data_IF_160715416491
#
_entry.id   IF_160715416491
#
_cell.length_a   1.000
_cell.length_b   1.000
_cell.length_c   1.000
_cell.angle_alpha   90.00
_cell.angle_beta   90.00
_cell.angle_gamma   90.00
#
_symmetry.space_group_name_H-M   'P 1'
#
loop_
_entity.id
_entity.type
_entity.pdbx_description
1 polymer ?
#
# COMPACT_ATOMS: atom_id res chain seq x y z
N UNK A 1 19.42 12.58 -5.42
CA UNK A 1 19.63 12.35 -6.61
C UNK A 1 18.28 12.29 -7.90
N UNK A 2 18.30 11.93 -9.12
CA UNK A 2 17.12 11.64 -9.76
C UNK A 2 17.67 10.59 -10.31
N UNK A 3 16.99 9.40 -10.31
CA UNK A 3 16.84 7.67 -10.41
C UNK A 3 15.75 7.72 -11.31
N UNK A 4 15.61 6.84 -11.62
CA UNK A 4 14.28 6.60 -12.67
C UNK A 4 14.36 5.02 -12.97
N UNK A 5 13.13 4.32 -12.91
CA UNK A 5 12.75 3.11 -13.06
C UNK A 5 12.15 2.22 -14.36
N UNK A 6 11.88 1.20 -14.33
CA UNK A 6 12.00 0.52 -15.72
C UNK A 6 10.39 1.05 -16.16
N UNK A 7 9.40 1.52 -15.50
CA UNK A 7 8.26 2.08 -15.97
C UNK A 7 8.43 3.55 -16.12
N UNK A 8 10.01 4.26 -16.46
CA UNK A 8 10.09 5.28 -17.02
C UNK A 8 9.62 6.40 -15.92
N UNK A 9 9.00 6.19 -14.91
CA UNK A 9 8.95 7.07 -13.66
C UNK A 9 10.48 6.96 -12.73
N UNK A 10 10.48 9.04 -12.42
CA UNK A 10 11.78 9.12 -11.92
C UNK A 10 11.39 9.97 -10.76
N UNK A 11 12.42 9.46 -9.51
CA UNK A 11 12.05 9.63 -8.24
C UNK A 11 13.51 10.48 -7.60
N UNK A 12 13.20 11.49 -6.69
CA UNK A 12 14.47 12.88 -6.25
C UNK A 12 14.81 11.51 -5.00
N UNK A 13 15.45 10.54 -5.02
CA UNK A 13 16.08 9.80 -4.18
C UNK A 13 17.45 10.22 -3.38
N UNK A 14 17.26 10.36 -1.66
CA UNK A 14 18.57 10.56 -1.51
C UNK A 14 19.54 9.66 -1.40
N UNK A 15 20.66 9.82 -1.67
CA UNK A 15 22.22 8.95 -2.31
C UNK A 15 22.66 8.21 -0.61
N UNK A 16 22.13 8.67 0.58
CA UNK A 16 22.44 8.01 1.51
C UNK A 16 21.42 6.52 1.98
N UNK A 17 20.41 6.69 0.81
CA UNK A 17 19.35 5.50 1.39
C UNK A 17 19.43 4.32 0.21
N UNK A 18 20.32 4.87 -0.32
CA UNK A 18 20.21 3.70 -2.00
C UNK A 18 20.90 2.61 -2.13
N UNK A 19 21.59 1.71 -1.15
CA UNK A 19 22.44 1.11 -0.74
C UNK A 19 21.14 0.21 0.31
N UNK A 20 20.46 0.86 0.92
CA UNK A 20 19.67 0.15 2.21
C UNK A 20 17.90 -0.05 0.55
N UNK A 21 17.87 0.57 -0.13
CA UNK A 21 16.84 0.49 -1.48
C UNK A 21 17.19 -0.70 -1.79
N UNK A 22 18.77 -0.75 -2.80
CA UNK A 22 19.09 -1.76 -3.49
C UNK A 22 19.28 -3.10 -2.52
N UNK A 23 19.43 -3.21 -1.51
CA UNK A 23 19.26 -4.23 -0.39
C UNK A 23 18.35 -4.89 -0.07
N UNK A 24 16.73 -3.88 0.08
CA UNK A 24 15.35 -4.51 0.40
C UNK A 24 14.92 -4.62 -0.45
N UNK A 25 14.89 -4.19 -2.25
CA UNK A 25 14.29 -4.78 -3.38
C UNK A 25 15.18 -5.57 -2.92
N UNK A 26 15.92 -6.77 -3.35
CA UNK A 26 16.82 -7.64 -3.45
C UNK A 26 16.41 -8.92 -2.67
N UNK A 27 15.87 -8.90 -1.05
CA UNK A 27 15.23 -8.97 -0.14
C UNK A 27 14.10 -9.37 -0.41
N UNK A 28 12.81 -8.30 -0.90
CA UNK A 28 11.61 -8.45 -1.22
C UNK A 28 11.20 -9.40 -2.41
N UNK A 29 12.20 -9.10 -3.10
CA UNK A 29 11.83 -10.16 -4.41
C UNK A 29 12.19 -11.59 -4.35
N UNK A 30 13.05 -11.84 -3.60
CA UNK A 30 13.54 -13.28 -2.80
C UNK A 30 12.03 -14.18 -2.07
N UNK A 31 11.79 -13.16 -1.26
CA UNK A 31 10.46 -13.59 -0.24
C UNK A 31 9.51 -13.46 -1.29
N UNK A 32 9.29 -13.00 -2.54
CA UNK A 32 7.99 -12.84 -3.36
C UNK A 32 8.69 -14.42 -3.72
N UNK A 33 9.83 -14.96 -4.99
CA UNK A 33 10.18 -15.60 -4.99
C UNK A 33 9.90 -17.31 -4.30
N UNK A 34 10.30 -16.95 -3.09
CA UNK A 34 10.83 -18.26 -1.96
C UNK A 34 8.79 -18.48 -1.62
N UNK A 35 7.82 -17.47 -1.76
CA UNK A 35 6.58 -17.57 -1.68
C UNK A 35 5.94 -18.33 -3.09
N UNK A 36 6.65 -17.69 -4.23
CA UNK A 36 5.69 -18.24 -5.50
C UNK A 36 5.94 -20.03 -5.86
N UNK A 37 7.65 -20.34 -5.44
CA UNK A 37 8.04 -21.70 -5.29
C UNK A 37 7.23 -22.74 -4.13
N UNK A 38 6.67 -22.39 -3.53
CA UNK A 38 5.75 -22.70 -2.85
C UNK A 38 4.03 -22.87 -3.36
N UNK A 39 3.97 -22.44 -4.51
CA UNK A 39 2.85 -22.52 -5.35
C UNK A 39 1.94 -21.55 -5.27
N UNK A 40 2.01 -20.75 -4.26
CA UNK A 40 1.05 -19.41 -3.75
C UNK A 40 1.35 -18.16 -5.24
N UNK A 41 -0.15 -18.05 -5.49
CA UNK A 41 -0.47 -16.81 -6.07
C UNK A 41 -0.07 -15.84 -5.29
N UNK A 42 1.11 -14.47 -5.52
CA UNK A 42 1.38 -13.22 -5.31
C UNK A 42 0.88 -12.03 -5.43
N UNK A 43 0.13 -11.74 -4.37
CA UNK A 43 -0.67 -10.76 -4.56
C UNK A 43 0.14 -9.36 -3.65
N UNK A 44 0.02 -8.23 -3.91
CA UNK A 44 0.34 -6.77 -3.28
C UNK A 44 -0.55 -5.95 -2.74
N UNK A 45 -0.22 -5.83 -1.36
CA UNK A 45 -1.17 -4.53 -1.03
C UNK A 45 -1.06 -3.11 -1.01
N UNK A 46 -2.28 -2.44 -1.73
CA UNK A 46 -1.84 -1.24 -1.21
C UNK A 46 -2.72 -0.63 0.14
N UNK A 47 -2.31 -0.23 0.68
CA UNK A 47 -2.99 0.53 1.98
C UNK A 47 -2.32 1.62 2.42
N UNK A 48 -2.72 2.92 3.11
CA UNK A 48 -2.88 4.25 3.44
C UNK A 48 -1.92 4.25 4.64
N UNK A 49 -0.78 3.89 4.93
CA UNK A 49 -0.01 3.61 6.16
C UNK A 49 0.22 5.05 6.90
N UNK A 50 0.48 6.22 6.22
CA UNK A 50 1.15 7.28 6.35
C UNK A 50 -0.32 7.69 7.54
N UNK A 51 0.09 8.69 8.67
CA UNK A 51 -0.77 9.35 9.61
C UNK A 51 -1.27 10.51 8.96
N UNK A 52 -1.37 11.21 7.94
CA UNK A 52 -1.84 11.88 7.24
C UNK A 52 -2.97 11.84 7.22
N UNK A 53 -3.90 13.49 7.63
CA UNK A 53 -5.39 13.21 7.44
C UNK A 53 -6.28 12.78 8.60
N UNK A 54 -5.19 12.46 9.47
CA UNK A 54 -6.06 11.87 11.23
C UNK A 54 -5.79 10.29 11.23
N UNK A 55 -5.49 9.59 10.19
CA UNK A 55 -4.97 8.25 10.75
C UNK A 55 -3.90 8.35 11.61
N UNK A 56 -3.54 7.12 12.09
CA UNK A 56 -2.65 6.66 12.49
C UNK A 56 -1.60 5.88 12.41
N UNK A 57 -0.03 5.80 12.47
CA UNK A 57 0.75 4.94 11.21
C UNK A 57 0.38 3.55 12.25
N UNK A 58 0.87 3.44 13.35
CA UNK A 58 0.69 1.99 13.60
C UNK A 58 -0.57 1.07 14.16
N UNK A 59 -1.61 2.03 13.93
CA UNK A 59 -3.11 1.49 13.63
C UNK A 59 -3.31 1.11 11.70
N UNK A 60 -2.93 1.84 11.19
CA UNK A 60 -2.54 1.68 10.04
C UNK A 60 -2.19 0.26 9.49
N UNK A 61 -0.70 0.30 10.31
CA UNK A 61 0.21 -0.95 9.72
C UNK A 61 -0.54 -2.40 10.13
N UNK A 62 -1.51 -2.27 11.80
CA UNK A 62 -1.98 -3.06 12.36
C UNK A 62 -3.32 -3.90 11.47
N UNK A 63 -3.81 -2.95 10.65
CA UNK A 63 -4.99 -2.99 9.86
C UNK A 63 -4.62 -3.37 8.71
N UNK A 64 -2.88 -3.27 8.14
CA UNK A 64 -2.57 -3.99 6.76
C UNK A 64 -2.29 -4.86 7.06
N UNK A 65 -2.09 -5.62 8.22
CA UNK A 65 -1.63 -6.87 8.43
C UNK A 65 -3.08 -8.26 8.93
N UNK A 66 -3.90 -6.59 9.15
CA UNK A 66 -5.29 -7.66 9.56
C UNK A 66 -5.64 -8.31 8.11
N UNK A 67 -5.93 -6.99 7.35
CA UNK A 67 -6.32 -7.21 5.56
C UNK A 67 -5.70 -8.36 5.04
N UNK A 68 -4.70 -8.08 5.46
CA UNK A 68 -3.63 -9.46 4.38
C UNK A 68 -3.87 -10.79 5.23
N UNK A 69 -4.03 -10.96 6.63
CA UNK A 69 -4.79 -12.26 7.06
C UNK A 69 -5.98 -12.11 6.19
N UNK A 70 -6.96 -11.18 6.15
CA UNK A 70 -8.17 -11.44 5.74
C UNK A 70 -8.38 -12.02 4.42
N UNK A 71 -7.62 -11.60 3.07
CA UNK A 71 -7.69 -12.12 2.25
C UNK A 71 -7.10 -13.38 1.86
N UNK A 72 -5.57 -13.37 2.65
CA UNK A 72 -5.02 -15.01 2.36
C UNK A 72 -6.02 -15.51 3.13
N UNK A 73 -7.16 -15.67 4.03
CA UNK A 73 -7.84 -16.39 4.47
C UNK A 73 -9.12 -16.97 3.62
N UNK A 74 -9.84 -15.54 3.10
CA UNK A 74 -9.85 -15.51 1.71
C UNK A 74 -9.98 -16.97 0.92
N UNK A 75 -8.93 -16.05 -0.03
CA UNK A 75 -8.45 -17.02 -1.25
C UNK A 75 -7.79 -18.34 -0.61
N UNK A 76 -7.62 -18.58 0.21
CA UNK A 76 -6.63 -19.55 0.86
C UNK A 76 -5.30 -19.40 1.74
N UNK A 77 -5.37 -19.46 2.70
CA UNK A 77 -3.60 -19.18 3.61
C UNK A 77 -2.20 -19.90 2.49
N UNK A 78 -2.53 -21.21 2.08
CA UNK A 78 -1.90 -21.78 1.10
C UNK A 78 -1.42 -21.40 -0.02
N UNK A 79 -2.34 -20.96 -0.39
CA UNK A 79 -2.69 -20.63 -2.01
C UNK A 79 -2.02 -19.42 -2.80
N UNK A 80 -2.54 -18.28 -1.56
CA UNK A 80 -2.44 -17.11 -1.86
C UNK A 80 -0.89 -16.02 -0.79
N UNK A 81 -0.53 -15.68 -1.07
CA UNK A 81 0.55 -14.97 -0.63
C UNK A 81 0.45 -13.10 -0.57
N UNK A 82 0.04 -12.73 0.30
CA UNK A 82 -0.04 -10.78 0.38
C UNK A 82 1.25 -10.18 0.50
N UNK A 83 2.00 -9.13 -0.14
CA UNK A 83 3.18 -8.80 0.13
C UNK A 83 2.36 -7.63 1.10
N UNK A 84 3.16 -7.29 2.39
CA UNK A 84 2.18 -5.94 3.57
C UNK A 84 3.18 -5.16 2.80
N UNK A 85 3.44 -3.93 2.27
CA UNK A 85 4.27 -2.87 2.53
C UNK A 85 4.08 -2.03 4.15
N UNK A 86 3.02 -2.72 5.06
CA UNK A 86 3.79 -2.63 6.38
C UNK A 86 4.53 -3.10 6.94
N UNK A 87 5.02 -4.13 6.47
CA UNK A 87 6.12 -4.89 7.62
C UNK A 87 7.18 -5.31 6.72
N UNK A 88 7.55 -4.62 5.34
CA UNK A 88 8.73 -4.99 4.31
C UNK A 88 8.86 -3.53 4.16
N UNK A 89 8.79 -2.47 4.87
CA UNK A 89 9.02 -1.24 4.39
C UNK A 89 10.90 -0.85 4.94
N UNK A 90 11.53 -1.71 5.35
CA UNK A 90 13.30 -1.94 5.57
C UNK A 90 13.45 -0.98 6.78
N UNK A 91 13.71 -1.01 7.97
CA UNK A 91 14.18 -0.20 9.06
C UNK A 91 15.49 0.43 8.78
N UNK A 92 16.39 -0.01 7.71
CA UNK A 92 17.62 1.08 7.24
C UNK A 92 17.19 2.30 6.71
N UNK A 93 15.77 2.31 6.11
CA UNK A 93 15.55 3.59 5.59
C UNK A 93 14.17 4.38 6.76
N UNK A 94 14.74 4.27 7.94
CA UNK A 94 14.17 4.98 9.25
C UNK A 94 14.11 6.64 8.63
N UNK A 95 13.44 7.35 8.36
CA UNK A 95 13.21 8.59 8.42
C UNK A 95 13.25 9.10 6.84
N UNK A 96 13.53 8.27 5.78
CA UNK A 96 13.37 7.98 4.32
C UNK A 96 12.03 8.89 4.08
N UNK A 97 12.86 10.04 2.77
CA UNK A 97 11.66 10.57 2.02
C UNK A 97 10.47 9.68 1.56
N UNK A 98 9.52 10.10 1.30
CA UNK A 98 8.51 9.46 0.61
C UNK A 98 9.12 9.01 -0.96
N UNK A 99 9.96 9.90 -2.02
CA UNK A 99 10.56 9.50 -2.71
C UNK A 99 11.35 8.00 -2.47
N UNK A 100 12.21 8.30 -2.13
CA UNK A 100 12.37 6.88 -1.31
C UNK A 100 12.06 5.98 -1.14
N UNK A 101 10.72 5.78 -0.44
CA UNK A 101 10.27 4.57 -0.33
C UNK A 101 9.34 4.54 -1.67
N UNK A 102 8.81 5.08 -2.34
CA UNK A 102 8.25 4.98 -4.00
C UNK A 102 9.48 4.76 -5.30
N UNK A 103 10.57 5.18 -5.22
CA UNK A 103 11.75 4.56 -6.05
C UNK A 103 11.68 2.96 -5.53
N UNK A 104 12.17 2.69 -3.99
CA UNK A 104 12.17 1.01 -3.75
C UNK A 104 10.79 0.36 -4.05
N UNK A 105 9.38 0.85 -3.68
CA UNK A 105 8.10 0.16 -4.33
C UNK A 105 7.95 0.28 -5.34
N UNK A 106 8.54 1.46 -6.57
CA UNK A 106 8.31 1.21 -7.81
C UNK A 106 9.43 -0.28 -8.33
N UNK A 107 10.55 -0.35 -8.22
CA UNK A 107 11.03 -1.23 -8.36
C UNK A 107 11.01 -2.57 -7.64
N UNK A 108 10.17 -2.51 -6.79
CA UNK A 108 9.26 -4.11 -6.61
C UNK A 108 8.29 -4.45 -7.22
N UNK A 109 7.34 -3.48 -7.27
CA UNK A 109 6.12 -3.80 -7.99
C UNK A 109 6.51 -3.68 -9.34
N UNK A 110 7.38 -3.14 -10.42
CA UNK A 110 7.29 -3.00 -11.78
C UNK A 110 8.20 -4.60 -11.95
N UNK A 111 8.74 -5.03 -11.06
CA UNK A 111 9.68 -6.32 -11.59
C UNK A 111 11.15 -6.14 -12.46
N UNK A 112 11.75 -7.01 -12.80
CA UNK A 112 12.79 -6.73 -13.50
C UNK A 112 12.35 -5.80 -14.94
N UNK A 113 11.31 -6.27 -15.69
CA UNK A 113 11.31 -5.76 -17.21
C UNK A 113 10.20 -4.57 -17.22
N UNK A 114 9.87 -4.44 -15.66
CA UNK A 114 8.80 -2.93 -15.86
C UNK A 114 7.37 -3.75 -15.92
N UNK A 115 7.08 -4.99 -15.94
CA UNK A 115 5.58 -5.81 -15.95
C UNK A 115 5.22 -6.19 -15.27
N UNK A 116 5.77 -6.28 -13.67
CA UNK A 116 5.35 -6.93 -12.64
C UNK A 116 5.24 -8.25 -12.38
N UNK A 117 6.06 -8.55 -13.17
CA UNK A 117 6.08 -10.68 -13.31
C UNK A 117 6.34 -11.01 -12.09
N UNK A 118 6.30 -10.71 -11.59
CA UNK A 118 6.24 -10.92 -9.78
C UNK A 118 5.26 -11.11 -8.68
N UNK A 119 4.37 -10.55 -9.56
CA UNK A 119 2.64 -10.73 -9.10
C UNK A 119 1.62 -11.11 -10.08
N UNK A 120 0.52 -11.89 -9.54
CA UNK A 120 -0.43 -12.16 -10.31
C UNK A 120 -1.74 -11.22 -9.66
N UNK A 121 -1.74 -10.16 -8.55
CA UNK A 121 -2.79 -9.83 -8.41
C UNK A 121 -2.30 -8.19 -7.69
N UNK A 122 -3.74 -6.96 -7.49
CA UNK A 122 -2.74 -5.79 -6.61
C UNK A 122 -4.36 -5.89 -5.97
N UNK A 123 -3.87 -5.37 -4.19
CA UNK A 123 -5.02 -4.90 -3.55
C UNK A 123 -5.02 -4.09 -3.09
N UNK A 124 -5.96 -3.03 -3.32
CA UNK A 124 -5.89 -1.81 -3.02
C UNK A 124 -6.53 -1.72 -1.83
N UNK A 125 -6.67 -1.41 -0.44
CA UNK A 125 -7.87 -1.26 0.79
C UNK A 125 -8.52 -0.51 0.28
N UNK A 126 -9.87 -0.70 0.93
CA UNK A 126 -11.20 0.45 0.97
C UNK A 126 -11.91 0.26 2.35
N UNK A 127 -13.05 1.19 2.51
CA UNK A 127 -13.80 1.56 3.66
C UNK A 127 -14.15 -0.14 4.25
N UNK A 128 -14.38 -0.43 3.38
CA UNK A 128 -14.86 -2.07 4.10
C UNK A 128 -13.51 -3.06 4.90
N UNK A 129 -12.64 -2.84 4.33
CA UNK A 129 -11.29 -3.68 4.90
C UNK A 129 -11.00 -2.74 6.71
N UNK A 130 -11.52 -1.42 6.68
CA UNK A 130 -11.12 -0.68 7.64
C UNK A 130 -12.52 -1.06 8.79
N UNK A 131 -13.37 -0.83 8.13
CA UNK A 131 -14.62 -1.28 9.25
C UNK A 131 -14.75 -2.53 9.55
N UNK A 132 -14.41 -3.70 9.10
CA UNK A 132 -13.99 -4.79 9.74
C UNK A 132 -13.23 -4.70 10.44
N UNK A 133 -12.10 -3.82 10.55
CA UNK A 133 -10.51 -3.79 11.54
C UNK A 133 -11.53 -3.28 13.00
N UNK A 134 -12.11 -2.30 12.93
CA UNK A 134 -12.90 -1.70 13.72
C UNK A 134 -14.31 -2.32 13.93
N UNK A 135 -14.47 -3.55 13.77
CA UNK A 135 -15.83 -3.99 13.47
C UNK A 135 -17.02 -3.19 13.70
N UNK A 136 -16.92 -2.13 12.91
CA UNK A 136 -17.97 -0.88 12.34
C UNK A 136 -19.25 -2.10 11.58
N UNK A 137 -20.91 -1.63 11.88
CA UNK A 137 -21.89 -2.38 11.81
C UNK A 137 -22.74 -1.22 10.89
N UNK A 138 -21.74 -0.27 10.91
CA UNK A 138 -23.21 0.41 9.95
C UNK A 138 -24.36 1.70 10.94
N UNK A 139 -24.16 1.38 12.38
CA UNK A 139 -25.11 1.99 13.51
C UNK A 139 -24.01 2.80 14.39
N UNK A 140 -24.17 3.85 14.45
CA UNK A 140 -23.05 4.46 15.52
C UNK A 140 -21.61 4.31 15.41
N UNK A 141 -21.34 4.28 13.73
CA UNK A 141 -19.87 3.62 14.00
C UNK A 141 -19.08 4.46 14.65
N UNK A 142 -19.07 6.51 14.07
CA UNK A 142 -18.67 7.29 14.40
C UNK A 142 -18.43 7.77 16.39
N UNK A 143 -19.63 6.96 16.84
CA UNK A 143 -19.36 7.28 18.54
C UNK A 143 -18.61 6.15 18.89
N UNK A 144 -18.29 4.72 18.29
CA UNK A 144 -17.91 3.38 18.19
C UNK A 144 -16.14 3.99 18.02
N UNK A 145 -15.74 4.77 17.33
CA UNK A 145 -14.63 5.10 16.40
C UNK A 145 -14.23 6.09 17.41
N UNK A 146 -14.82 6.98 18.79
CA UNK A 146 -14.58 7.59 19.40
C UNK A 146 -13.80 6.84 20.89
N UNK A 147 -15.55 5.85 21.17
CA UNK A 147 -15.11 5.26 22.13
C UNK A 147 -13.58 4.04 22.12
N UNK A 148 -13.52 4.14 20.56
CA UNK A 148 -11.75 3.26 20.51
C UNK A 148 -10.47 4.43 20.34
N UNK A 149 -10.80 5.53 20.50
CA UNK A 149 -9.71 6.23 20.59
C UNK A 149 -9.37 6.36 21.77
N UNK A 150 -10.37 6.72 22.81
CA UNK A 150 -10.22 6.75 24.31
C UNK A 150 -9.71 5.59 25.23
N UNK A 151 -10.22 4.31 24.83
CA UNK A 151 -9.55 2.82 24.89
C UNK A 151 -8.25 2.52 24.43
N UNK A 152 -8.15 2.92 23.49
CA UNK A 152 -6.40 2.52 22.61
C UNK A 152 -6.03 3.43 22.46
N UNK A 153 -6.11 4.53 22.09
CA UNK A 153 -5.17 5.84 21.65
C UNK A 153 -5.17 6.59 22.71
N UNK A 154 -5.61 7.11 23.23
CA UNK A 154 -5.64 8.39 24.46
C UNK A 154 -4.67 7.79 25.85
N UNK A 155 -4.84 6.09 26.08
CA UNK A 155 -4.42 5.44 27.01
C UNK A 155 -2.43 5.16 26.82
N UNK A 156 -2.56 4.92 25.54
CA UNK A 156 -1.07 4.55 24.82
C UNK A 156 -0.13 5.21 24.55
N UNK A 157 0.76 5.05 25.57
CA UNK A 157 2.12 5.60 25.03
C UNK A 157 2.68 6.75 23.90
N UNK A 158 2.11 5.37 22.97
CA UNK A 158 3.82 5.90 21.88
C UNK A 158 2.30 6.68 21.14
N UNK A 159 1.60 7.07 21.42
CA UNK A 159 0.84 8.72 20.97
C UNK A 159 0.66 9.73 21.33
N UNK A 160 1.14 9.40 22.75
CA UNK A 160 1.36 10.88 23.59
C UNK A 160 2.17 12.38 23.01
N UNK A 161 3.03 12.26 22.53
CA UNK A 161 3.47 13.19 21.37
C UNK A 161 2.47 13.68 20.53
N UNK A 162 2.16 12.67 19.73
CA UNK A 162 1.04 13.16 19.00
C UNK A 162 -0.29 13.84 19.14
N UNK A 163 -0.93 13.62 20.27
CA UNK A 163 -1.82 13.85 20.65
C UNK A 163 -1.28 15.28 21.39
N UNK A 164 -0.61 15.30 22.22
CA UNK A 164 -0.22 16.58 22.62
C UNK A 164 0.05 17.58 21.59
N UNK A 165 0.69 17.15 20.90
CA UNK A 165 1.05 18.51 19.72
C UNK A 165 -0.08 18.71 18.46
N UNK A 166 -1.15 17.83 19.06
CA UNK A 166 -2.80 18.43 18.10
C UNK A 166 -2.49 17.47 16.74
N UNK A 167 -1.20 16.68 16.25
CA UNK A 167 -1.54 16.16 14.81
C UNK A 167 -2.21 14.90 14.90
N UNK A 168 -2.31 14.34 16.05
CA UNK A 168 -3.65 13.59 16.63
C UNK A 168 -4.40 13.55 17.57
N UNK A 169 -5.75 13.70 17.16
CA UNK A 169 -7.00 14.43 17.62
C UNK A 169 -8.21 13.39 17.57
N UNK A 170 -8.83 13.29 18.96
CA UNK A 170 -9.97 11.90 18.66
C UNK A 170 -11.19 12.69 17.35
N UNK A 171 -11.47 14.15 16.97
CA UNK A 171 -11.91 14.37 15.73
C UNK A 171 -11.00 13.63 14.75
N UNK A 172 -10.54 14.09 14.68
CA UNK A 172 -9.17 13.78 13.18
C UNK A 172 -9.56 12.19 13.02
N UNK A 173 -9.38 11.25 14.64
CA UNK A 173 -9.17 9.64 14.54
C UNK A 173 -10.18 9.56 13.46
N UNK A 174 -11.69 9.85 14.47
CA UNK A 174 -13.17 9.09 14.21
C UNK A 174 -13.42 9.61 12.51
N UNK A 175 -13.05 11.10 11.89
CA UNK A 175 -13.25 11.63 10.64
C UNK A 175 -12.43 10.83 9.49
N UNK A 176 -11.41 10.23 10.53
CA UNK A 176 -10.34 9.74 9.13
C UNK A 176 -11.11 8.21 9.09
N UNK A 177 -10.67 7.37 9.90
CA UNK A 177 -11.69 6.38 10.39
C UNK A 177 -12.74 5.93 9.85
N UNK A 178 -14.08 6.67 10.06
CA UNK A 178 -15.20 6.45 9.88
C UNK A 178 -15.45 7.33 8.47
N UNK A 179 -15.08 7.99 7.64
CA UNK A 179 -15.14 8.50 6.38
C UNK A 179 -14.41 8.52 4.94
N UNK A 180 -13.46 8.99 5.60
CA UNK A 180 -11.82 8.37 4.68
C UNK A 180 -10.86 7.51 4.25
N UNK A 181 -11.05 6.63 5.38
CA UNK A 181 -10.33 5.04 5.45
C UNK A 181 -10.29 4.20 4.30
N UNK A 182 -9.18 4.59 3.27
CA UNK A 182 -9.05 4.06 2.11
C UNK A 182 -7.98 4.71 1.25
N UNK A 183 -7.46 3.63 0.52
CA UNK A 183 -6.16 4.18 -0.79
C UNK A 183 -6.70 5.46 -1.30
N UNK A 184 -8.16 5.68 -1.47
CA UNK A 184 -8.88 7.13 -2.28
C UNK A 184 -7.99 8.04 -1.45
N UNK A 185 -7.24 8.35 -0.43
CA UNK A 185 -6.92 9.50 0.57
C UNK A 185 -5.56 9.42 1.17
N UNK A 186 -4.75 8.74 0.32
CA UNK A 186 -3.26 8.39 0.06
C UNK A 186 -2.78 8.60 -0.69
N UNK A 187 -1.44 9.21 -1.14
CA UNK A 187 -0.36 10.19 -1.82
C UNK A 187 0.16 8.79 -2.63
N UNK A 188 0.63 7.76 -1.35
CA UNK A 188 1.23 6.62 -2.00
C UNK A 188 0.53 5.74 -2.87
N UNK A 189 -0.77 5.46 -1.92
CA UNK A 189 -1.77 4.33 -2.90
C UNK A 189 -1.84 4.93 -4.25
N UNK A 190 -2.53 6.49 -4.29
CA UNK A 190 -2.63 6.53 -5.81
C UNK A 190 -1.42 6.42 -6.64
N UNK A 191 0.25 6.64 -6.27
CA UNK A 191 1.14 6.45 -7.18
C UNK A 191 1.36 4.52 -7.58
N UNK A 192 1.00 4.28 -5.98
CA UNK A 192 0.71 2.50 -6.52
C UNK A 192 0.02 2.21 -7.21
N UNK A 193 -1.70 3.42 -7.87
CA UNK A 193 -2.51 2.66 -8.43
C UNK A 193 -1.90 2.96 -10.11
N UNK A 194 -1.42 4.30 -9.99
CA UNK A 194 -0.59 4.82 -11.36
C UNK A 194 0.57 3.69 -11.91
N UNK A 195 1.36 2.90 -11.04
CA UNK A 195 2.23 1.87 -11.24
C UNK A 195 1.11 0.62 -11.92
N UNK A 196 0.48 0.03 -11.10
CA UNK A 196 -0.14 -0.56 -11.41
C UNK A 196 -1.35 -0.95 -13.05
N UNK A 197 -1.25 0.47 -12.95
CA UNK A 197 -2.02 0.67 -14.39
C UNK A 197 -1.00 1.00 -15.26
N UNK A 198 0.35 1.64 -15.26
CA UNK A 198 1.49 1.66 -16.19
C UNK A 198 1.79 -0.05 -16.31
N UNK A 199 1.78 -0.83 -15.80
CA UNK A 199 2.47 -2.50 -16.02
C UNK A 199 1.07 -2.83 -16.46
N UNK A 200 0.13 -2.79 -16.47
CA UNK A 200 -1.56 -3.16 -17.40
C UNK A 200 -1.08 -2.79 -18.71
N UNK A 201 -1.04 -1.50 -18.82
CA UNK A 201 -0.69 -0.91 -20.00
C UNK A 201 0.72 -1.34 -21.09
N UNK A 202 1.70 -1.90 -20.49
CA UNK A 202 2.97 -2.34 -20.74
C UNK A 202 2.69 -3.93 -21.29
N UNK A 203 1.88 -4.75 -20.05
CA UNK A 203 1.67 -5.99 -20.47
C UNK A 203 0.42 -6.14 -21.97
N UNK A 204 -0.18 -5.29 -22.05
CA UNK A 204 -1.34 -5.35 -23.18
C UNK A 204 -0.29 -5.25 -24.43
N UNK A 205 0.10 -4.73 -24.82
CA UNK A 205 1.42 -4.62 -25.68
C UNK A 205 2.33 -5.65 -25.82
N UNK A 206 2.52 -6.49 -24.34
CA UNK A 206 4.06 -7.35 -24.74
C UNK A 206 3.25 -8.75 -25.41
N UNK A 207 3.94 -9.45 -25.92
CA UNK A 207 3.61 -10.35 -26.97
C UNK A 207 3.50 -11.82 -25.54
N UNK A 208 4.10 -11.93 -24.57
CA UNK A 208 4.37 -12.88 -23.44
C UNK A 208 2.90 -13.30 -22.36
N UNK A 209 2.49 -11.77 -22.36
CA UNK A 209 1.00 -11.42 -21.47
C UNK A 209 0.33 -11.03 -22.33
N UNK A 210 -0.25 -9.81 -23.00
CA UNK A 210 -1.28 -9.49 -23.65
C UNK A 210 -2.43 -9.36 -23.05
N UNK A 211 -3.73 -8.50 -23.28
CA UNK A 211 -4.74 -8.48 -22.32
C UNK A 211 -5.40 -9.32 -21.53
N UNK A 212 -5.28 -10.68 -21.64
CA UNK A 212 -5.85 -12.02 -21.19
C UNK A 212 -4.80 -12.52 -19.72
N UNK A 213 -3.60 -11.58 -19.75
CA UNK A 213 -2.71 -11.67 -18.69
C UNK A 213 -2.00 -10.43 -18.14
N UNK A 214 -3.29 -9.38 -17.78
CA UNK A 214 -2.88 -8.48 -16.67
C UNK A 214 -2.77 -8.57 -15.33
N UNK A 215 -2.24 -7.98 -15.14
CA UNK A 215 -2.59 -8.06 -13.25
C UNK A 215 -4.11 -7.99 -13.12
N UNK A 216 -4.73 -8.75 -12.04
CA UNK A 216 -6.32 -8.59 -11.58
C UNK A 216 -5.90 -7.38 -10.27
N UNK A 217 -6.58 -6.70 -10.78
CA UNK A 217 -7.03 -5.30 -9.83
C UNK A 217 -8.39 -5.38 -8.67
N UNK A 218 -7.71 -5.67 -7.19
CA UNK A 218 -9.02 -5.97 -6.88
C UNK A 218 -9.09 -4.08 -5.68
N UNK A 219 -10.55 -3.66 -5.85
CA UNK A 219 -10.54 -2.54 -4.64
C UNK A 219 -11.29 -2.98 -3.73
N UNK A 220 -11.34 -2.68 -2.28
CA UNK A 220 -12.14 -3.16 -1.10
C UNK A 220 -12.67 -4.54 -1.23
N UNK A 221 -11.76 -5.49 -1.44
CA UNK A 221 -12.25 -7.17 -1.77
C UNK A 221 -13.16 -7.22 -2.68
N UNK A 222 -13.10 -6.08 -3.83
CA UNK A 222 -14.02 -6.46 -5.05
C UNK A 222 -12.86 -6.42 -6.22
N UNK A 223 -13.22 -6.82 -7.47
CA UNK A 223 -12.35 -6.77 -8.52
C UNK A 223 -12.95 -5.36 -9.03
N UNK A 224 -11.95 -4.69 -9.93
CA UNK A 224 -12.35 -3.47 -10.48
C UNK A 224 -12.55 -3.83 -11.66
N UNK A 225 -14.07 -2.64 -11.82
CA UNK A 225 -14.32 -2.71 -13.63
C UNK A 225 -12.99 -2.83 -14.56
N UNK A 226 -13.04 -3.10 -16.31
CA UNK A 226 -12.85 -2.69 -16.95
C UNK A 226 -11.57 -1.75 -17.44
N UNK A 227 -12.75 -0.28 -16.98
CA UNK A 227 -11.65 0.74 -17.17
C UNK A 227 -11.68 1.65 -15.73
N UNK A 228 -11.85 0.79 -15.28
CA UNK A 228 -11.10 1.10 -13.14
C UNK A 228 -9.78 0.88 -13.66
N UNK A 229 -9.05 -0.26 -14.08
CA UNK A 229 -7.29 0.08 -14.34
C UNK A 229 -7.19 0.43 -15.27
N UNK A 230 -8.05 1.38 -15.75
CA UNK A 230 -7.48 2.08 -17.43
C UNK A 230 -7.21 3.01 -16.92
N UNK A 231 -8.09 4.04 -15.82
CA UNK A 231 -7.32 5.76 -15.96
C UNK A 231 -6.80 5.85 -14.58
N UNK A 232 -6.30 7.01 -15.02
CA UNK A 232 -5.11 6.98 -14.12
C UNK A 232 -5.86 7.68 -12.85
N UNK A 233 -5.34 7.75 -11.54
CA UNK A 233 -6.13 8.45 -10.48
C UNK A 233 -4.58 9.29 -10.40
N UNK A 234 -5.43 10.45 -9.29
CA UNK A 234 -4.95 11.79 -9.35
C UNK A 234 -3.45 11.31 -8.81
N UNK A 235 -2.52 12.50 -9.37
CA UNK A 235 -0.48 11.33 -8.74
C UNK A 235 -0.74 11.75 -7.63
N UNK A 236 0.09 11.02 -6.49
CA UNK A 236 0.43 10.83 -5.06
C UNK A 236 1.25 12.44 -4.73
N UNK A 237 2.25 12.52 -5.85
CA UNK A 237 3.16 13.16 -6.54
C UNK A 237 4.57 12.70 -5.32
N UNK A 238 4.66 11.76 -4.30
CA UNK A 238 5.79 11.26 -3.53
C UNK A 238 6.78 11.29 -3.91
N UNK A 239 7.34 12.47 -4.16
CA UNK A 239 8.42 12.81 -4.42
C UNK A 239 9.13 12.29 -5.80
N UNK A 240 8.21 12.85 -6.89
CA UNK A 240 8.66 12.50 -8.55
C UNK A 240 9.46 13.59 -8.68
N UNK A 241 10.61 13.54 -9.44
CA UNK A 241 11.28 15.04 -9.99
C UNK A 241 11.09 14.95 -11.66
N UNK A 242 11.56 15.99 -11.75
CA UNK A 242 10.86 16.52 -13.56
C UNK A 242 12.37 15.91 -14.02
N UNK A 243 12.25 14.76 -15.35
CA UNK A 243 13.44 14.58 -16.23
C UNK A 243 14.04 15.64 -16.64
#
# INVERSE_FOLDING_TARGET
MTLCTALDICYCVNPDYRDAITANVARVRKLIADNRAQGKAIGYLSVPLSPAGGGAYLVNSDMAKATAEHVGKRFGARTVYLLNPGEEGSAAMQGASGADYMYMWTQILEGERGLGEDFDFFYFSGPTDFARYFELTGTADLERLEAWFDDKIATNPKYKDAIANGSLTKAGFRNYYGLRASVAFSYGSHDEWNIARLINDRRRGAADFGIANQLAVLFDGQPVSPGGYETPTASGDVGRCIK
#
